data_IF_069596848180
#
_entry.id   IF_069596848180
#
_cell.length_a   1.000
_cell.length_b   1.000
_cell.length_c   1.000
_cell.angle_alpha   90.00
_cell.angle_beta   90.00
_cell.angle_gamma   90.00
#
_symmetry.space_group_name_H-M   'P 1'
#
loop_
_entity.id
_entity.type
_entity.pdbx_description
1 polymer ?
#
# COMPACT_ATOMS: atom_id res chain seq x y z
N UNK A 1 0.57 -54.72 -6.72
CA UNK A 1 -0.01 -53.61 -7.22
C UNK A 1 -0.87 -52.31 -5.70
N UNK A 2 -1.56 -53.29 -5.61
CA UNK A 2 -2.37 -52.86 -4.30
C UNK A 2 -1.99 -52.28 -3.11
N UNK A 3 -0.70 -52.78 -2.96
CA UNK A 3 0.12 -51.83 -1.65
C UNK A 3 1.16 -50.93 -1.95
N UNK A 4 1.48 -50.82 -3.22
CA UNK A 4 2.05 -49.48 -3.44
C UNK A 4 1.34 -48.03 -3.56
N UNK A 5 0.19 -48.60 -4.07
CA UNK A 5 -1.06 -47.46 -3.50
C UNK A 5 -1.46 -47.29 -2.48
N UNK A 6 -1.41 -48.10 -1.83
CA UNK A 6 -1.90 -47.45 -0.40
C UNK A 6 -0.43 -46.60 0.56
N UNK A 7 0.67 -46.73 0.22
CA UNK A 7 1.81 -46.05 0.91
C UNK A 7 2.05 -44.73 -0.04
N UNK A 8 1.55 -44.65 -1.29
CA UNK A 8 1.59 -43.66 -2.00
C UNK A 8 0.20 -42.51 -1.31
N UNK A 9 -0.61 -43.50 -0.82
CA UNK A 9 -1.32 -42.29 -1.02
C UNK A 9 -1.32 -41.73 0.76
N UNK A 10 -0.43 -42.81 1.90
CA UNK A 10 -0.24 -42.41 3.26
C UNK A 10 0.96 -41.07 2.88
N UNK A 11 1.78 -41.05 1.72
CA UNK A 11 2.83 -40.01 1.67
C UNK A 11 2.25 -39.20 1.82
N UNK A 12 1.47 -39.11 0.35
CA UNK A 12 0.74 -37.84 -0.13
C UNK A 12 -0.04 -36.81 0.91
N UNK A 13 -1.00 -38.17 2.22
CA UNK A 13 -1.36 -36.62 3.43
C UNK A 13 -0.42 -36.65 3.98
N UNK A 14 0.64 -37.06 4.16
CA UNK A 14 1.68 -37.06 5.02
C UNK A 14 2.50 -35.32 4.98
N UNK A 15 2.47 -35.52 3.55
CA UNK A 15 2.93 -34.19 2.56
C UNK A 15 2.05 -32.94 2.62
N UNK A 16 0.81 -33.46 2.76
CA UNK A 16 -0.33 -32.45 3.15
C UNK A 16 -0.30 -31.80 4.09
N UNK A 17 0.01 -32.46 5.05
CA UNK A 17 0.19 -32.24 6.80
C UNK A 17 1.26 -31.51 6.80
N UNK A 18 2.34 -31.99 6.91
CA UNK A 18 3.36 -30.72 7.04
C UNK A 18 3.30 -29.77 6.26
N UNK A 19 2.89 -29.51 4.75
CA UNK A 19 2.50 -28.27 4.05
C UNK A 19 1.40 -27.28 4.84
N UNK A 20 0.45 -27.92 5.99
CA UNK A 20 -0.17 -27.35 6.25
C UNK A 20 0.02 -26.65 7.52
N UNK A 21 0.95 -27.61 8.67
CA UNK A 21 1.52 -26.94 9.67
C UNK A 21 2.86 -25.65 9.41
N UNK A 22 3.21 -26.27 8.07
CA UNK A 22 4.28 -24.99 8.06
C UNK A 22 3.75 -24.00 7.53
N UNK A 23 2.57 -23.82 6.61
CA UNK A 23 1.75 -22.59 6.07
C UNK A 23 1.17 -21.60 7.60
N UNK A 24 0.52 -22.46 8.49
CA UNK A 24 0.11 -22.16 9.91
C UNK A 24 1.36 -21.34 10.47
N UNK A 25 2.34 -22.07 10.61
CA UNK A 25 3.35 -21.40 11.34
C UNK A 25 3.68 -20.31 10.52
N UNK A 26 3.93 -19.97 8.93
CA UNK A 26 4.50 -18.69 8.52
C UNK A 26 3.07 -18.04 8.68
N UNK A 27 2.03 -17.78 8.61
CA UNK A 27 0.78 -17.31 8.85
C UNK A 27 0.85 -16.17 10.62
N UNK A 28 1.39 -17.22 11.12
CA UNK A 28 1.35 -17.40 12.88
C UNK A 28 2.44 -16.06 12.72
N UNK A 29 3.56 -16.49 12.66
CA UNK A 29 4.76 -15.64 12.59
C UNK A 29 5.29 -14.40 11.96
N UNK A 30 4.07 -14.11 10.95
CA UNK A 30 3.89 -13.11 10.44
C UNK A 30 2.91 -11.87 11.01
N UNK A 31 2.05 -12.58 12.20
CA UNK A 31 1.35 -11.70 13.10
C UNK A 31 1.97 -11.48 14.57
N UNK A 32 3.20 -12.07 14.44
CA UNK A 32 4.26 -11.66 15.98
C UNK A 32 5.03 -10.69 15.15
N UNK A 33 4.52 -10.22 14.10
CA UNK A 33 5.60 -8.72 13.49
C UNK A 33 7.21 -8.64 13.80
N UNK A 34 8.03 -10.29 13.58
CA UNK A 34 9.41 -10.40 14.14
C UNK A 34 9.87 -10.65 12.55
N UNK A 35 10.22 -8.92 12.65
CA UNK A 35 11.13 -8.94 11.30
C UNK A 35 10.28 -9.19 9.81
N UNK A 36 9.25 -9.27 9.81
CA UNK A 36 8.09 -10.34 8.69
C UNK A 36 7.74 -8.85 7.49
N UNK A 37 7.89 -7.55 8.16
CA UNK A 37 8.04 -6.52 7.80
C UNK A 37 8.46 -6.46 5.79
N UNK A 38 7.99 -5.78 5.06
CA UNK A 38 8.82 -5.12 3.82
C UNK A 38 10.02 -4.65 4.11
N UNK A 39 11.06 -4.87 3.05
CA UNK A 39 11.93 -3.89 3.07
C UNK A 39 12.45 -3.04 3.54
N UNK A 40 12.65 -1.64 4.36
CA UNK A 40 12.70 -0.12 3.89
C UNK A 40 14.07 -0.08 3.48
N UNK A 41 14.44 0.65 2.63
CA UNK A 41 15.19 1.13 1.90
C UNK A 41 15.75 2.41 2.91
N UNK A 42 17.33 2.25 3.03
CA UNK A 42 17.95 3.76 3.78
C UNK A 42 17.42 5.25 3.15
N UNK A 43 17.27 5.87 4.22
CA UNK A 43 16.93 7.05 3.93
C UNK A 43 17.69 8.05 3.08
N UNK A 44 17.14 8.69 2.23
CA UNK A 44 18.09 9.57 1.29
C UNK A 44 18.72 11.01 1.68
N UNK A 45 19.32 11.28 1.53
CA UNK A 45 19.66 12.78 1.72
C UNK A 45 18.27 13.83 1.53
N UNK A 46 17.80 14.07 0.78
CA UNK A 46 16.52 14.90 -0.34
C UNK A 46 15.65 14.63 0.75
N UNK A 47 15.19 13.18 1.55
CA UNK A 47 13.88 12.84 1.96
C UNK A 47 13.63 13.84 3.48
N UNK A 48 12.54 14.01 3.64
CA UNK A 48 12.04 15.09 4.84
C UNK A 48 11.74 14.19 6.21
N UNK A 49 12.54 12.60 5.47
CA UNK A 49 11.65 11.67 6.81
C UNK A 49 12.07 11.73 8.41
N UNK A 50 10.91 11.37 8.94
CA UNK A 50 11.12 12.23 10.37
C UNK A 50 11.07 10.36 11.11
N UNK A 51 12.40 9.71 11.25
CA UNK A 51 11.79 8.12 12.32
C UNK A 51 11.43 8.47 13.46
N UNK A 52 11.26 9.50 14.03
CA UNK A 52 10.07 9.21 15.32
C UNK A 52 9.09 8.86 15.11
N UNK A 53 8.93 9.83 13.62
CA UNK A 53 7.06 9.43 13.53
C UNK A 53 6.40 7.94 12.89
N UNK A 54 7.63 7.52 12.72
CA UNK A 54 6.86 5.83 12.29
C UNK A 54 6.86 5.31 13.24
N UNK A 55 7.35 5.26 14.71
CA UNK A 55 7.09 4.85 16.14
C UNK A 55 5.77 5.29 16.28
N UNK A 56 5.23 6.55 16.07
CA UNK A 56 4.39 7.35 16.83
C UNK A 56 3.28 7.23 16.21
N UNK A 57 2.66 6.67 15.04
CA UNK A 57 2.24 6.13 13.80
C UNK A 57 1.90 5.28 12.78
N UNK A 58 1.75 4.04 14.08
CA UNK A 58 1.54 2.75 13.43
C UNK A 58 0.06 2.43 12.72
N UNK A 59 -0.77 3.44 12.85
CA UNK A 59 -1.93 3.12 12.36
C UNK A 59 -2.17 4.54 11.80
N UNK A 60 -3.44 4.58 10.65
CA UNK A 60 -4.27 5.53 10.04
C UNK A 60 -4.71 6.51 11.25
N UNK A 61 -5.24 6.21 11.87
CA UNK A 61 -5.83 6.77 13.35
C UNK A 61 -5.00 8.28 13.92
N UNK A 62 -3.43 6.65 14.18
CA UNK A 62 -2.18 7.72 14.99
C UNK A 62 -1.81 8.64 14.05
N UNK A 63 -1.43 8.66 12.88
CA UNK A 63 -1.15 9.68 11.96
C UNK A 63 -1.85 11.14 11.53
N UNK A 64 -3.30 10.36 11.70
CA UNK A 64 -3.94 11.52 11.83
C UNK A 64 -3.72 12.70 13.25
N UNK A 65 -3.98 11.62 14.30
CA UNK A 65 -4.08 12.61 15.56
C UNK A 65 -2.71 12.98 15.39
N UNK A 66 -1.28 12.82 15.00
CA UNK A 66 -0.21 13.13 15.00
C UNK A 66 -0.42 14.71 14.25
N UNK A 67 -0.81 14.71 12.96
CA UNK A 67 -1.13 15.74 12.32
C UNK A 67 -2.11 16.83 12.94
N UNK A 68 -3.15 16.32 13.61
CA UNK A 68 -4.16 17.18 14.52
C UNK A 68 -3.46 18.06 15.63
N UNK A 69 -2.10 17.70 16.00
CA UNK A 69 -1.44 18.02 17.62
C UNK A 69 -0.80 18.83 16.50
N UNK A 70 -0.85 19.23 15.43
CA UNK A 70 0.03 20.38 14.51
C UNK A 70 -0.59 21.59 14.48
N UNK A 71 -2.36 21.21 14.38
CA UNK A 71 -2.84 22.70 14.17
C UNK A 71 -3.25 23.59 15.61
N UNK A 72 -2.87 24.57 15.75
CA UNK A 72 -2.58 25.02 16.91
C UNK A 72 -3.93 25.54 17.08
N UNK A 73 -4.55 24.66 18.67
CA UNK A 73 -6.03 24.56 18.95
C UNK A 73 -7.15 26.21 18.99
N UNK A 74 -6.32 27.33 19.24
CA UNK A 74 -6.35 28.77 19.43
C UNK A 74 -6.73 29.17 17.81
N UNK A 75 -6.33 28.69 17.12
CA UNK A 75 -6.65 29.05 15.45
C UNK A 75 -8.44 28.86 15.70
N UNK A 76 -9.12 29.90 14.54
CA UNK A 76 -10.71 29.72 14.09
C UNK A 76 -9.86 28.63 13.04
N UNK A 77 -11.46 27.86 12.72
CA UNK A 77 -11.46 26.36 11.82
C UNK A 77 -10.60 26.70 10.65
N UNK A 78 -9.30 26.08 10.66
CA UNK A 78 -8.61 26.33 9.43
C UNK A 78 -8.79 25.99 8.30
N UNK A 79 -8.25 26.59 7.38
CA UNK A 79 -8.86 26.79 5.45
C UNK A 79 -8.56 25.25 5.37
N UNK A 80 -9.49 24.26 4.22
CA UNK A 80 -8.98 22.59 4.21
C UNK A 80 -7.66 23.06 3.39
N UNK A 81 -7.07 24.61 2.85
CA UNK A 81 -5.68 24.20 2.44
C UNK A 81 -4.32 24.03 3.76
N UNK A 82 -4.84 24.79 4.50
CA UNK A 82 -4.11 24.32 5.56
C UNK A 82 -3.61 22.98 6.13
N UNK A 83 -5.25 22.31 6.49
CA UNK A 83 -5.08 21.14 6.64
C UNK A 83 -4.57 20.15 5.95
N UNK A 84 -5.17 20.40 4.65
CA UNK A 84 -4.22 19.75 3.63
C UNK A 84 -2.43 19.66 3.70
N UNK A 85 -2.37 20.83 3.62
CA UNK A 85 -0.41 21.48 4.30
C UNK A 85 -0.01 20.40 5.33
N UNK A 86 -0.76 20.56 6.24
CA UNK A 86 -0.61 19.60 7.23
C UNK A 86 -0.48 18.36 7.35
N UNK A 87 -1.59 17.55 6.75
CA UNK A 87 -2.12 16.17 6.16
C UNK A 87 -0.68 15.76 5.48
N UNK A 88 0.32 16.50 4.17
CA UNK A 88 0.79 16.26 3.28
C UNK A 88 1.73 16.18 4.02
N UNK A 89 2.51 17.32 4.99
CA UNK A 89 3.67 17.77 5.55
C UNK A 89 3.95 16.23 6.53
N UNK A 90 2.93 15.60 6.80
CA UNK A 90 2.84 14.39 8.00
C UNK A 90 3.23 13.38 7.43
N UNK A 91 2.45 13.21 6.07
CA UNK A 91 2.60 12.04 5.30
C UNK A 91 4.10 12.10 4.69
N UNK A 92 4.34 13.33 3.89
CA UNK A 92 5.69 13.26 3.67
C UNK A 92 7.05 12.73 4.18
N UNK A 93 6.94 13.51 5.80
CA UNK A 93 8.15 12.99 7.06
C UNK A 93 7.52 11.62 7.43
N UNK A 94 6.54 10.90 7.11
CA UNK A 94 6.47 9.67 7.66
C UNK A 94 6.78 8.32 6.89
N UNK A 95 6.73 8.88 5.36
CA UNK A 95 7.12 7.88 4.35
C UNK A 95 8.69 8.20 3.58
N UNK A 96 9.26 7.10 2.87
CA UNK A 96 10.90 7.43 2.26
C UNK A 96 9.91 7.10 0.75
N UNK A 97 10.60 6.71 -0.17
CA UNK A 97 10.49 6.62 -1.54
C UNK A 97 10.90 5.40 -1.52
N UNK A 98 10.07 3.68 -2.28
CA UNK A 98 10.69 2.35 -2.32
C UNK A 98 10.10 2.05 -3.17
N UNK A 99 10.43 0.73 -3.52
CA UNK A 99 9.69 -0.41 -4.32
C UNK A 99 9.44 -1.37 -3.86
N UNK A 100 9.82 -1.80 -2.53
CA UNK A 100 9.58 -2.69 -1.71
C UNK A 100 8.33 -2.65 -0.62
N UNK A 101 7.76 -2.14 -0.66
CA UNK A 101 6.41 -2.05 0.51
C UNK A 101 4.97 -3.01 -0.41
N UNK A 102 5.76 -4.54 -0.60
CA UNK A 102 4.90 -5.85 -0.96
C UNK A 102 4.26 -6.49 0.64
N UNK A 103 3.79 -7.60 -0.17
CA UNK A 103 3.48 -8.93 0.58
C UNK A 103 4.62 -9.45 0.86
N UNK A 104 4.80 -10.05 1.85
CA UNK A 104 6.04 -11.09 1.72
C UNK A 104 5.63 -12.28 2.54
N UNK A 105 6.29 -13.35 2.29
CA UNK A 105 5.86 -14.74 2.54
C UNK A 105 5.08 -14.99 3.87
N UNK A 106 5.33 -14.40 4.58
CA UNK A 106 5.39 -14.45 6.00
C UNK A 106 3.45 -13.75 6.25
N UNK A 107 4.16 -12.38 5.79
CA UNK A 107 2.59 -11.13 5.71
C UNK A 107 1.80 -11.56 5.32
N UNK A 108 1.38 -11.99 4.24
CA UNK A 108 0.34 -13.34 3.24
C UNK A 108 0.84 -14.15 1.99
N UNK A 109 1.53 -15.43 2.88
CA UNK A 109 2.04 -16.16 1.82
C UNK A 109 1.00 -16.42 0.51
N UNK A 110 0.10 -15.95 0.39
CA UNK A 110 -1.10 -16.34 -0.38
C UNK A 110 -0.70 -15.23 -1.66
N UNK A 111 -1.21 -13.98 -1.01
CA UNK A 111 -0.70 -12.63 -2.02
C UNK A 111 0.67 -12.87 -2.10
N UNK A 112 2.09 -12.90 -1.41
CA UNK A 112 3.05 -12.93 -1.87
C UNK A 112 3.68 -13.89 -3.12
N UNK A 113 2.39 -15.55 -3.38
CA UNK A 113 2.71 -15.87 -4.26
C UNK A 113 2.24 -15.64 -5.38
N UNK A 114 0.36 -14.98 -5.72
CA UNK A 114 -0.31 -14.75 -6.43
C UNK A 114 0.53 -13.54 -7.16
N UNK A 115 1.13 -12.50 -6.55
CA UNK A 115 2.38 -11.81 -6.83
C UNK A 115 2.94 -11.81 -7.77
N UNK A 116 4.07 -13.02 -7.78
CA UNK A 116 5.20 -13.83 -8.25
C UNK A 116 4.17 -14.25 -9.93
N UNK A 117 2.94 -14.01 -10.50
CA UNK A 117 1.96 -14.53 -10.95
C UNK A 117 1.68 -13.23 -12.17
N UNK A 118 0.85 -12.28 -11.11
CA UNK A 118 0.65 -10.60 -11.31
C UNK A 118 1.02 -9.98 -10.01
N UNK A 119 2.25 -8.35 -10.77
CA UNK A 119 2.56 -7.58 -9.39
C UNK A 119 1.10 -7.01 -8.42
N UNK A 120 0.34 -6.87 -9.05
CA UNK A 120 -0.70 -6.39 -8.62
C UNK A 120 -1.33 -6.60 -6.87
N UNK A 121 -1.23 -8.35 -7.01
CA UNK A 121 -1.35 -9.43 -5.66
C UNK A 121 -0.32 -9.12 -4.81
N UNK A 122 1.11 -8.43 -5.41
CA UNK A 122 2.14 -8.02 -3.85
C UNK A 122 2.05 -7.23 -3.41
N UNK A 123 1.47 -5.81 -3.89
CA UNK A 123 0.87 -4.83 -3.16
C UNK A 123 0.46 -4.29 -2.10
N UNK A 124 0.74 -3.92 -1.08
CA UNK A 124 -0.25 -3.35 0.32
C UNK A 124 -0.99 -2.28 -0.27
N UNK A 125 -2.56 -3.09 0.34
CA UNK A 125 -3.42 -2.05 -0.28
C UNK A 125 -4.26 -1.37 1.09
N UNK A 126 -3.29 -1.96 2.38
CA UNK A 126 -4.29 -1.44 3.63
C UNK A 126 -3.11 -0.40 4.22
N UNK A 127 -3.66 0.80 4.75
CA UNK A 127 -3.26 1.71 4.94
C UNK A 127 -2.63 1.69 6.39
N UNK A 128 -3.54 1.09 7.28
CA UNK A 128 -3.26 0.19 8.33
C UNK A 128 -1.11 -0.73 7.95
N UNK A 129 -1.68 -1.74 7.60
CA UNK A 129 -0.41 -2.54 7.21
C UNK A 129 0.90 -1.60 6.79
N UNK A 130 0.55 -0.73 6.06
CA UNK A 130 1.40 0.26 5.08
C UNK A 130 1.99 0.69 6.39
N UNK A 131 1.84 1.35 7.56
CA UNK A 131 1.80 2.16 8.27
C UNK A 131 2.63 1.33 9.42
N UNK A 132 1.88 0.13 9.99
CA UNK A 132 2.94 -0.40 10.87
C UNK A 132 4.26 -1.80 9.92
N UNK A 133 4.03 -1.90 8.58
CA UNK A 133 5.10 -2.56 8.46
C UNK A 133 6.66 -1.97 7.99
N UNK A 134 6.43 -0.77 8.07
CA UNK A 134 7.81 0.50 7.86
C UNK A 134 7.36 1.93 7.40
N UNK A 135 8.45 2.29 6.72
CA UNK A 135 8.56 3.86 5.87
C UNK A 135 8.74 3.50 4.44
N UNK A 136 9.27 3.09 3.81
CA UNK A 136 9.72 2.98 2.39
C UNK A 136 8.38 2.61 2.05
N UNK A 137 7.80 3.15 1.17
CA UNK A 137 6.46 2.86 0.70
C UNK A 137 6.43 3.46 -1.29
N UNK A 138 5.39 2.71 -2.06
CA UNK A 138 5.55 3.22 -2.91
C UNK A 138 4.95 4.25 -3.76
N UNK A 139 4.88 5.41 -4.86
CA UNK A 139 4.51 6.15 -4.52
C UNK A 139 2.80 6.26 -4.59
N UNK A 140 1.83 5.15 -4.99
CA UNK A 140 0.74 4.79 -4.83
C UNK A 140 0.43 4.73 -3.54
N UNK A 141 1.44 4.19 -2.96
CA UNK A 141 0.79 3.52 -1.35
C UNK A 141 0.79 5.13 -0.64
N UNK A 142 1.88 5.59 -0.55
CA UNK A 142 2.32 7.31 -0.25
C UNK A 142 0.68 8.40 -0.20
N UNK A 143 0.61 8.03 -1.58
CA UNK A 143 -0.54 9.09 -2.60
C UNK A 143 -1.98 8.13 -1.62
N UNK A 144 -1.69 7.25 -1.34
CA UNK A 144 -3.44 6.50 -0.88
C UNK A 144 -3.16 6.60 0.33
N UNK A 145 -2.59 6.55 1.46
CA UNK A 145 -2.05 7.48 2.84
C UNK A 145 -2.54 8.54 3.00
N UNK A 146 -1.94 9.40 1.95
CA UNK A 146 -2.55 11.15 1.88
C UNK A 146 -4.58 11.63 1.57
N UNK A 147 -4.53 10.22 0.74
CA UNK A 147 -6.21 10.75 0.69
C UNK A 147 -7.08 10.18 1.41
N UNK A 148 -6.85 9.09 2.28
CA UNK A 148 -7.51 8.66 3.11
C UNK A 148 -7.32 9.46 4.59
N UNK A 149 -6.57 10.11 4.82
CA UNK A 149 -6.46 11.52 5.37
C UNK A 149 -7.29 12.43 5.34
N UNK A 150 -6.93 13.24 3.84
CA UNK A 150 -8.08 14.33 3.57
C UNK A 150 -9.44 13.82 3.45
N UNK A 151 -9.97 12.46 3.09
CA UNK A 151 -11.00 12.30 3.17
C UNK A 151 -11.78 11.99 4.49
N UNK A 152 -10.76 11.72 5.38
CA UNK A 152 -10.52 11.68 7.27
C UNK A 152 -11.30 13.16 7.39
N UNK A 153 -10.60 13.97 7.16
CA UNK A 153 -10.86 15.45 6.78
C UNK A 153 -12.01 16.20 6.64
N UNK A 154 -13.28 15.78 5.94
CA UNK A 154 -13.80 15.92 4.67
C UNK A 154 -13.60 16.55 3.93
N UNK A 155 -12.53 16.39 3.29
CA UNK A 155 -11.75 17.35 1.77
C UNK A 155 -11.73 16.50 0.90
N UNK A 156 -12.86 16.43 0.09
CA UNK A 156 -12.81 15.52 -1.41
C UNK A 156 -11.51 15.74 -1.73
N UNK A 157 -10.45 14.32 -1.97
CA UNK A 157 -9.81 14.14 -2.34
C UNK A 157 -10.23 13.11 -3.78
N UNK A 158 -8.72 12.51 -4.78
CA UNK A 158 -8.53 11.91 -5.36
C UNK A 158 -7.17 11.69 -5.98
N UNK A 159 -7.22 10.18 -6.55
CA UNK A 159 -5.61 9.89 -6.70
C UNK A 159 -5.99 10.14 -8.47
N UNK A 160 -4.66 10.54 -8.99
CA UNK A 160 -4.40 10.80 -10.14
C UNK A 160 -3.10 10.03 -10.51
N UNK A 161 -3.26 8.90 -11.88
CA UNK A 161 -2.64 8.10 -12.47
C UNK A 161 -1.62 9.22 -13.43
N UNK A 162 -0.20 9.28 -13.43
CA UNK A 162 0.78 9.84 -14.26
C UNK A 162 1.35 8.87 -14.84
N UNK A 163 0.99 8.16 -15.44
CA UNK A 163 1.68 6.70 -16.12
C UNK A 163 2.30 5.25 -15.08
N UNK A 164 3.90 6.17 -14.84
CA UNK A 164 4.46 5.15 -13.84
C UNK A 164 4.29 5.77 -12.40
N UNK A 165 3.59 7.01 -12.11
CA UNK A 165 3.84 7.84 -11.33
C UNK A 165 2.27 7.96 -10.56
N UNK A 166 2.05 8.52 -9.06
CA UNK A 166 0.80 7.98 -8.55
C UNK A 166 0.54 9.36 -7.94
N UNK A 167 -0.15 10.73 -8.33
CA UNK A 167 -0.18 12.17 -6.97
C UNK A 167 -1.66 11.77 -6.30
N UNK A 168 -1.81 12.85 -5.38
CA UNK A 168 -2.96 13.12 -4.66
C UNK A 168 -3.60 14.18 -5.37
N UNK A 169 -4.50 14.65 -5.64
CA UNK A 169 -5.48 16.40 -5.51
C UNK A 169 -6.34 15.92 -4.90
N UNK A 170 -6.80 17.41 -3.85
CA UNK A 170 -7.86 17.92 -2.91
C UNK A 170 -8.44 18.83 -3.85
N UNK A 171 -10.03 18.80 -3.55
CA UNK A 171 -11.07 20.01 -3.71
C UNK A 171 -11.24 20.92 -2.76
N UNK A 172 -10.40 21.78 -3.08
CA UNK A 172 -11.48 22.93 -2.38
C UNK A 172 -11.22 24.37 -2.99
N UNK A 173 -11.34 25.51 -2.59
CA UNK A 173 -11.76 26.88 -3.21
C UNK A 173 -11.95 26.77 -4.46
N UNK A 174 -12.95 25.62 -5.56
CA UNK A 174 -13.49 25.23 -6.32
C UNK A 174 -12.50 25.07 -7.51
N UNK A 175 -11.45 24.15 -6.90
CA UNK A 175 -10.72 23.74 -8.05
C UNK A 175 -9.61 22.63 -7.22
N UNK A 176 -9.27 21.99 -7.99
CA UNK A 176 -8.39 21.12 -7.95
C UNK A 176 -6.67 21.64 -7.32
N UNK A 177 -6.32 20.83 -6.60
CA UNK A 177 -4.95 20.96 -5.76
C UNK A 177 -3.83 20.15 -5.56
N UNK A 178 -2.78 19.94 -6.34
CA UNK A 178 -2.04 18.79 -6.24
C UNK A 178 -1.47 18.60 -5.06
N UNK A 179 -1.17 17.38 -4.54
CA UNK A 179 0.12 16.74 -3.63
C UNK A 179 0.75 15.75 -3.91
N UNK A 180 1.84 15.71 -3.83
CA UNK A 180 2.77 14.47 -4.18
C UNK A 180 3.84 14.33 -3.47
N UNK A 181 3.23 13.70 -2.08
CA UNK A 181 4.20 13.10 -1.07
C UNK A 181 5.30 11.83 -1.67
N UNK A 182 5.51 11.48 -2.38
CA UNK A 182 6.83 10.57 -2.91
C UNK A 182 7.68 11.38 -3.32
N UNK A 183 7.38 12.52 -4.21
CA UNK A 183 8.46 13.19 -4.78
C UNK A 183 8.62 14.51 -4.12
N UNK A 184 7.54 14.81 -2.84
CA UNK A 184 7.72 15.93 -2.05
C UNK A 184 7.85 16.92 -2.30
N UNK A 185 6.62 17.39 -3.74
CA UNK A 185 6.20 18.13 -4.40
C UNK A 185 4.82 18.81 -4.16
N UNK A 186 4.71 20.21 -4.05
CA UNK A 186 3.50 20.93 -4.40
C UNK A 186 3.66 21.51 -5.51
N UNK A 187 3.02 21.77 -6.06
CA UNK A 187 3.38 22.45 -7.36
C UNK A 187 2.21 23.89 -7.11
N UNK A 188 3.39 24.99 -7.24
CA UNK A 188 2.89 26.49 -6.67
C UNK A 188 3.39 27.31 -8.10
N UNK A 189 2.03 28.15 -8.56
CA UNK A 189 2.10 28.93 -9.43
C UNK A 189 2.73 30.32 -9.08
N UNK A 190 2.73 31.27 -9.78
CA UNK A 190 3.52 32.95 -9.34
C UNK A 190 2.93 33.77 -8.64
N UNK A 191 1.90 33.49 -7.87
CA UNK A 191 1.02 33.70 -7.28
C UNK A 191 0.79 33.38 -5.78
N UNK A 192 1.43 31.71 -5.60
CA UNK A 192 1.43 31.05 -4.87
C UNK A 192 0.01 30.27 -4.57
N UNK A 193 -0.54 30.03 -5.26
CA UNK A 193 -1.74 29.06 -6.11
C UNK A 193 -1.36 28.10 -6.08
N UNK A 194 -1.46 26.91 -5.19
CA UNK A 194 -1.97 25.31 -5.54
C UNK A 194 -1.64 24.59 -6.66
N UNK A 195 -1.52 23.99 -7.75
CA UNK A 195 -1.97 24.02 -8.89
C UNK A 195 -2.30 22.41 -8.89
N UNK A 196 -3.67 21.97 -10.03
CA UNK A 196 -4.07 21.04 -10.01
C UNK A 196 -3.20 20.18 -10.97
N UNK A 197 -3.12 19.08 -11.47
CA UNK A 197 -2.71 18.21 -12.70
C UNK A 197 -2.84 18.67 -13.93
N UNK A 198 -4.44 18.87 -14.07
CA UNK A 198 -4.76 19.56 -15.37
C UNK A 198 -4.13 21.07 -15.85
N UNK A 199 -3.90 21.75 -14.75
CA UNK A 199 -3.28 22.78 -14.98
C UNK A 199 -1.47 23.16 -15.27
N UNK A 200 -1.09 22.38 -14.15
CA UNK A 200 -0.12 21.84 -14.63
C UNK A 200 0.37 21.44 -16.35
N UNK A 201 -0.28 20.14 -16.84
CA UNK A 201 -0.20 19.58 -17.81
C UNK A 201 -0.02 20.64 -18.54
N UNK A 202 -0.60 21.83 -18.45
CA UNK A 202 -0.68 23.18 -19.56
C UNK A 202 0.40 23.94 -19.00
N UNK A 203 1.41 23.94 -18.72
CA UNK A 203 2.75 24.84 -18.02
C UNK A 203 4.00 23.60 -18.05
N UNK A 204 4.46 23.58 -19.22
CA UNK A 204 5.64 22.60 -19.44
C UNK A 204 6.85 23.08 -18.45
N UNK A 205 7.26 24.20 -18.53
CA UNK A 205 8.22 24.80 -17.84
C UNK A 205 7.97 24.82 -15.87
N UNK A 206 6.98 25.03 -15.79
CA UNK A 206 6.88 24.70 -14.15
C UNK A 206 6.39 23.46 -13.73
N UNK A 207 6.16 22.63 -14.62
CA UNK A 207 6.23 20.82 -14.53
C UNK A 207 7.72 20.61 -14.17
N UNK A 208 8.57 20.62 -15.20
CA UNK A 208 9.94 20.45 -14.92
C UNK A 208 10.77 21.28 -13.86
N UNK A 209 10.05 22.63 -13.64
CA UNK A 209 10.67 23.04 -12.32
C UNK A 209 10.21 22.37 -11.08
N UNK A 210 9.34 22.13 -10.96
CA UNK A 210 8.34 21.47 -9.87
C UNK A 210 9.57 20.23 -9.51
N UNK A 211 9.59 19.19 -10.19
CA UNK A 211 10.21 18.07 -9.92
C UNK A 211 11.97 17.89 -10.31
N UNK A 212 12.40 19.20 -11.06
CA UNK A 212 13.90 19.12 -10.81
C UNK A 212 14.66 19.57 -9.73
N UNK A 213 14.27 18.67 -8.69
CA UNK A 213 14.93 19.44 -7.18
C UNK A 213 16.29 18.16 -7.05
N UNK A 214 16.88 18.75 -6.19
CA UNK A 214 18.05 17.70 -6.15
C UNK A 214 17.87 16.57 -5.28
N UNK A 215 18.54 15.57 -6.22
CA UNK A 215 18.38 14.26 -5.78
C UNK A 215 17.91 13.51 -6.24
N UNK A 216 16.69 13.93 -7.23
CA UNK A 216 16.12 12.81 -8.13
C UNK A 216 16.33 12.35 -9.13
N UNK A 217 16.13 11.01 -9.52
CA UNK A 217 16.46 10.39 -11.01
C UNK A 217 16.00 11.23 -11.76
N UNK A 218 16.79 12.06 -13.11
CA UNK A 218 16.42 13.15 -14.00
C UNK A 218 15.71 12.47 -15.17
N UNK A 219 16.04 10.64 -15.58
CA UNK A 219 15.22 9.87 -16.92
C UNK A 219 13.86 10.07 -15.83
N UNK A 220 13.71 9.67 -14.83
CA UNK A 220 12.53 9.28 -14.07
C UNK A 220 11.85 10.70 -13.53
N UNK A 221 12.23 12.07 -13.67
CA UNK A 221 11.89 12.98 -13.67
C UNK A 221 11.37 13.55 -14.82
N UNK A 222 12.30 13.04 -16.22
CA UNK A 222 11.65 13.68 -17.64
C UNK A 222 10.43 12.86 -17.73
N UNK A 223 10.18 11.51 -17.61
CA UNK A 223 9.49 10.56 -17.76
C UNK A 223 7.99 11.15 -16.94
N UNK A 224 7.97 11.53 -15.62
CA UNK A 224 6.80 12.09 -15.64
C UNK A 224 6.25 13.50 -15.92
N UNK A 225 7.28 14.15 -15.86
CA UNK A 225 7.51 15.51 -16.80
C UNK A 225 6.56 15.73 -18.46
N UNK A 226 7.01 14.58 -19.09
CA UNK A 226 6.71 14.12 -20.23
C UNK A 226 4.96 13.69 -19.96
N UNK A 227 5.12 12.55 -19.17
CA UNK A 227 3.14 11.90 -19.22
C UNK A 227 2.29 13.07 -18.11
N UNK A 228 2.72 14.09 -17.72
CA UNK A 228 1.36 14.87 -17.48
C UNK A 228 1.22 15.59 -18.56
N UNK A 229 1.33 16.33 -19.74
CA UNK A 229 0.89 16.80 -21.09
C UNK A 229 -0.12 15.71 -21.64
N UNK A 230 0.04 14.45 -21.56
CA UNK A 230 -0.25 13.61 -22.20
C UNK A 230 -1.54 13.12 -21.79
N UNK A 231 -2.76 13.28 -21.83
CA UNK A 231 -3.87 13.47 -20.96
C UNK A 231 -4.38 11.59 -21.27
N UNK A 232 -4.04 11.40 -22.44
CA UNK A 232 -4.19 9.99 -22.82
C UNK A 232 -3.63 8.92 -21.56
N UNK A 233 -2.86 9.00 -20.83
CA UNK A 233 -1.63 8.75 -19.50
C UNK A 233 -2.25 9.25 -18.77
N UNK A 234 -3.06 10.26 -18.47
CA UNK A 234 -3.96 10.20 -17.36
C UNK A 234 -4.91 8.96 -16.96
N UNK A 235 -4.15 7.58 -16.71
CA UNK A 235 -4.23 6.23 -16.71
C UNK A 235 -5.74 6.08 -15.75
N UNK A 236 -5.66 6.94 -14.88
CA UNK A 236 -6.64 6.98 -14.12
C UNK A 236 -7.35 8.35 -13.26
N UNK A 237 -8.50 8.58 -13.04
CA UNK A 237 -8.90 8.95 -11.65
C UNK A 237 -9.61 8.49 -10.85
N UNK A 238 -9.05 7.79 -9.26
CA UNK A 238 -9.90 7.35 -8.42
C UNK A 238 -11.46 7.83 -8.42
N UNK A 239 -12.63 6.27 -9.02
CA UNK A 239 -13.85 6.81 -8.66
C UNK A 239 -14.72 5.31 -7.97
N UNK A 240 -15.48 5.34 -7.21
CA UNK A 240 -15.85 6.34 -5.99
C UNK A 240 -14.80 6.83 -5.54
N UNK A 241 -14.52 7.75 -5.06
CA UNK A 241 -14.31 8.52 -3.68
C UNK A 241 -13.08 7.84 -2.71
N UNK A 242 -12.17 7.73 -2.52
CA UNK A 242 -11.27 6.51 -1.97
C UNK A 242 -10.47 5.36 -2.51
N UNK A 243 -11.37 4.86 -3.54
CA UNK A 243 -10.93 3.99 -4.67
C UNK A 243 -9.26 3.93 -5.02
N UNK A 244 -8.52 2.95 -4.88
CA UNK A 244 -7.01 3.22 -5.55
C UNK A 244 -7.22 3.54 -6.75
N UNK A 245 -7.57 3.16 -7.62
CA UNK A 245 -7.43 2.78 -9.22
C UNK A 245 -8.62 3.14 -10.20
N UNK A 246 -9.41 1.62 -10.07
CA UNK A 246 -10.68 1.13 -10.80
C UNK A 246 -11.39 0.50 -10.30
N UNK A 247 -12.64 -0.04 -10.40
CA UNK A 247 -13.64 -0.94 -9.50
C UNK A 247 -12.42 -2.04 -10.10
N UNK A 248 -11.92 -2.61 -10.55
CA UNK A 248 -10.69 -3.78 -10.53
C UNK A 248 -9.68 -3.59 -9.55
N UNK A 249 -9.55 -2.20 -8.58
CA UNK A 249 -8.67 -2.09 -7.64
C UNK A 249 -9.95 -2.49 -6.56
N UNK A 250 -11.32 -1.90 -6.11
CA UNK A 250 -12.21 -2.54 -4.80
C UNK A 250 -12.42 -3.51 -4.56
N UNK A 251 -12.22 -4.63 -6.55
CA UNK A 251 -12.72 -6.23 -6.20
C UNK A 251 -10.94 -6.27 -5.87
N UNK A 252 -9.43 -6.49 -5.88
CA UNK A 252 -8.26 -6.33 -5.55
C UNK A 252 -8.32 -6.45 -4.02
N UNK A 253 -8.94 -5.14 -3.78
CA UNK A 253 -9.01 -4.86 -2.11
C UNK A 253 -10.16 -5.86 -1.80
N UNK A 254 -11.13 -6.32 -1.64
CA UNK A 254 -12.31 -7.30 -1.53
C UNK A 254 -11.50 -8.92 -0.73
N UNK A 255 -10.79 -8.82 -2.43
CA UNK A 255 -9.93 -10.22 -2.49
C UNK A 255 -8.81 -10.37 -0.86
N UNK A 256 -8.06 -8.90 -1.30
CA UNK A 256 -7.05 -8.66 -0.25
C UNK A 256 -7.77 -9.12 1.45
N UNK A 257 -8.71 -8.21 1.28
CA UNK A 257 -9.13 -8.61 2.70
C UNK A 257 -9.37 -10.12 3.31
N UNK A 258 -10.46 -10.85 1.66
CA UNK A 258 -10.76 -12.50 1.81
C UNK A 258 -9.39 -13.16 1.99
N UNK A 259 -7.97 -12.63 1.51
CA UNK A 259 -7.12 -13.03 1.56
C UNK A 259 -6.21 -13.72 2.93
N UNK A 260 -6.18 -12.00 3.65
CA UNK A 260 -6.20 -12.16 5.11
C UNK A 260 -6.91 -13.17 5.85
N UNK A 261 -8.01 -13.92 5.74
CA UNK A 261 -8.55 -14.69 5.99
C UNK A 261 -8.19 -16.06 5.99
N UNK A 262 -7.91 -16.15 4.27
CA UNK A 262 -7.92 -17.54 3.62
C UNK A 262 -6.19 -18.18 3.71
N UNK A 263 -5.42 -17.12 4.12
CA UNK A 263 -3.88 -17.36 4.69
C UNK A 263 -3.87 -18.46 6.06
N UNK A 264 -4.85 -18.70 6.93
CA UNK A 264 -5.29 -19.24 7.81
C UNK A 264 -6.53 -20.69 7.96
N UNK A 265 -7.60 -20.36 6.80
CA UNK A 265 -8.44 -21.19 6.62
C UNK A 265 -7.53 -22.41 6.05
N UNK A 266 -6.71 -22.06 4.59
CA UNK A 266 -7.08 -22.88 3.89
C UNK A 266 -5.67 -24.01 4.41
N UNK A 267 -4.73 -23.57 4.82
CA UNK A 267 -4.16 -25.05 5.70
C UNK A 267 -4.56 -25.09 7.17
N UNK A 268 -5.67 -24.33 7.78
CA UNK A 268 -6.40 -25.80 8.69
C UNK A 268 -7.33 -26.69 8.00
N UNK A 269 -8.47 -26.09 6.89
CA UNK A 269 -8.59 -27.87 6.04
C UNK A 269 -8.00 -28.81 5.92
N UNK A 270 -6.83 -28.25 5.13
CA UNK A 270 -5.81 -29.32 4.69
C UNK A 270 -5.42 -30.27 6.16
N UNK A 271 -4.91 -29.42 7.74
CA UNK A 271 -4.47 -30.16 8.38
C UNK A 271 -5.87 -31.09 8.89
N UNK A 272 -6.94 -30.59 8.77
CA UNK A 272 -7.84 -31.61 9.67
C UNK A 272 -8.39 -32.53 8.46
N UNK A 273 -8.31 -32.24 7.23
CA UNK A 273 -8.67 -33.43 6.17
C UNK A 273 -7.70 -34.52 6.30
N UNK A 274 -6.37 -33.82 6.15
CA UNK A 274 -5.56 -34.74 6.24
C UNK A 274 -5.15 -36.00 7.42
N UNK A 275 -5.81 -35.10 8.68
CA UNK A 275 -5.56 -35.77 9.98
C UNK A 275 -6.82 -36.95 9.93
N UNK A 276 -8.07 -36.45 9.47
CA UNK A 276 -9.33 -37.62 9.36
C UNK A 276 -8.89 -38.73 7.99
N UNK A 277 -8.05 -38.13 7.16
CA UNK A 277 -7.88 -39.60 6.35
C UNK A 277 -6.88 -40.02 7.08
N UNK A 278 -5.86 -40.08 7.37
CA UNK A 278 -5.20 -40.63 8.21
C UNK A 278 -5.37 -41.59 9.26
N UNK A 279 -6.56 -41.14 10.13
CA UNK A 279 -6.82 -41.84 11.17
C UNK A 279 -7.49 -42.77 10.47
N UNK A 280 -8.62 -42.72 9.69
CA UNK A 280 -9.59 -43.54 9.02
C UNK A 280 -8.55 -44.71 8.38
N UNK A 281 -7.69 -44.66 7.55
CA UNK A 281 -6.73 -45.27 7.21
C UNK A 281 -5.89 -46.23 8.15
N UNK A 282 -5.64 -45.70 9.35
CA UNK A 282 -4.99 -46.44 10.80
C UNK A 282 -6.20 -47.78 11.16
N UNK A 283 -7.20 -47.29 11.48
CA UNK A 283 -8.49 -47.83 11.74
C UNK A 283 -8.74 -49.60 10.63
N UNK A 284 -8.33 -49.16 9.53
CA UNK A 284 -8.60 -50.18 8.65
C UNK A 284 -7.49 -51.01 8.22
N UNK A 285 -6.32 -50.89 9.22
CA UNK A 285 -5.17 -52.03 9.08
C UNK A 285 -5.21 -53.12 9.95
N UNK A 286 -5.77 -52.72 11.03
CA UNK A 286 -6.23 -53.75 11.88
C UNK A 286 -7.43 -54.39 12.22
N UNK A 287 -8.59 -54.58 11.38
CA UNK A 287 -9.73 -55.83 10.82
C UNK A 287 -9.12 -56.83 10.19
N UNK A 288 -8.16 -57.19 10.17
CA UNK A 288 -7.53 -58.48 8.82
C UNK A 288 -6.76 -59.49 9.72
#
# INVERSE_FOLDING_TARGET
>A
MIMINKLLIIFLWSVLLFISIALLLIAALGQIDIGTSYYNYPVREWEAFDPVLVERTPSLESLYDVALEQIDSSADMLSPKDVMRILYDTVKKRFTHGDKAKHTLFSNWLLYLLGKIHPAFAHLLDPDLMLRYGHSVLCDQSSYVLLHLALKADIPARHVGLGNHVVMEAWYENDWHMYDPDMEVIPVDKYGNIMGVNALARDETLNREVYNKEGGDKEYIEEIAATLPDRKNHTFVSYPPGAWFVWKAEVLYKFHIMAEYLKFIIPLMFLVISTVWLRYNQKNKGGG
#
